data_IF_889447452741
#
_entry.id   IF_889447452741
#
_cell.length_a   1.000
_cell.length_b   1.000
_cell.length_c   1.000
_cell.angle_alpha   90.00
_cell.angle_beta   90.00
_cell.angle_gamma   90.00
#
_symmetry.space_group_name_H-M   'P 1'
#
loop_
_entity.id
_entity.type
_entity.pdbx_description
1 polymer ?
#
# COMPACT_ATOMS: atom_id res chain seq x y z
N UNK A 1 -14.52 -8.24 -18.08
CA UNK A 1 -13.60 -7.00 -18.31
C UNK A 1 -15.07 -5.95 -17.95
N UNK A 2 -14.53 -5.04 -16.51
CA UNK A 2 -15.29 -3.51 -16.24
C UNK A 2 -15.62 -2.72 -17.23
N UNK A 3 -16.73 -2.81 -18.02
CA UNK A 3 -17.18 -1.53 -18.70
C UNK A 3 -17.53 -0.54 -18.45
N UNK A 4 -17.59 -0.36 -17.02
CA UNK A 4 -18.01 1.15 -16.53
C UNK A 4 -16.74 2.32 -16.80
N UNK A 5 -17.84 3.15 -17.79
CA UNK A 5 -16.84 4.70 -18.01
C UNK A 5 -17.33 5.19 -16.97
N UNK A 6 -15.85 6.00 -16.31
CA UNK A 6 -15.31 6.67 -15.04
C UNK A 6 -14.81 8.12 -15.71
N UNK A 7 -14.91 9.07 -14.69
CA UNK A 7 -14.19 10.44 -14.73
C UNK A 7 -12.66 10.32 -14.55
N UNK A 8 -11.85 10.84 -14.77
CA UNK A 8 -10.98 10.50 -14.06
C UNK A 8 -10.37 10.71 -12.59
N UNK A 9 -10.67 11.76 -12.07
CA UNK A 9 -10.96 11.77 -10.41
C UNK A 9 -11.33 10.17 -9.85
N UNK A 10 -12.82 9.75 -10.52
CA UNK A 10 -13.36 8.57 -10.12
C UNK A 10 -12.02 7.51 -10.24
N UNK A 11 -11.76 7.16 -11.76
CA UNK A 11 -10.44 6.39 -12.01
C UNK A 11 -9.62 5.92 -11.39
N UNK A 12 -8.85 7.33 -10.81
CA UNK A 12 -7.22 7.47 -10.32
C UNK A 12 -7.98 6.87 -8.73
N UNK A 13 -8.95 7.12 -7.98
CA UNK A 13 -9.36 6.67 -6.73
C UNK A 13 -9.32 5.16 -6.93
N UNK A 14 -10.35 4.42 -8.02
CA UNK A 14 -10.25 3.12 -8.02
C UNK A 14 -9.05 2.17 -8.25
N UNK A 15 -8.54 3.54 -8.98
CA UNK A 15 -6.67 2.38 -9.09
C UNK A 15 -5.47 2.45 -7.93
N UNK A 16 -6.12 3.41 -7.21
CA UNK A 16 -5.35 3.51 -5.98
C UNK A 16 -5.50 2.18 -5.28
N UNK A 17 -6.50 2.09 -5.14
CA UNK A 17 -7.40 0.98 -4.48
C UNK A 17 -6.86 -0.78 -4.51
N UNK A 18 -6.87 -0.66 -6.26
CA UNK A 18 -6.37 -1.71 -7.03
C UNK A 18 -4.50 -1.98 -7.04
N UNK A 19 -4.12 -0.86 -7.09
CA UNK A 19 -2.77 -0.92 -6.84
C UNK A 19 -2.55 -1.01 -5.35
N UNK A 20 -3.20 -1.03 -4.59
CA UNK A 20 -2.92 -1.45 -3.21
C UNK A 20 -3.02 -3.02 -2.96
N UNK A 21 -3.89 -3.40 -3.38
CA UNK A 21 -4.96 -4.77 -3.48
C UNK A 21 -3.48 -5.53 -4.31
N UNK A 22 -3.21 -5.44 -5.41
CA UNK A 22 -1.83 -5.89 -6.96
C UNK A 22 -0.50 -5.91 -5.68
N UNK A 23 -0.12 -4.71 -4.68
CA UNK A 23 1.10 -4.46 -4.19
C UNK A 23 0.69 -5.31 -2.85
N UNK A 24 -0.22 -5.71 -1.94
CA UNK A 24 -0.13 -6.94 -0.38
C UNK A 24 -0.39 -8.08 -1.24
N UNK A 25 -1.07 -8.52 -2.24
CA UNK A 25 -0.91 -9.75 -3.14
C UNK A 25 0.71 -10.16 -3.74
N UNK A 26 1.41 -9.32 -3.96
CA UNK A 26 2.67 -9.47 -4.02
C UNK A 26 3.37 -10.28 -3.04
N UNK A 27 3.13 -9.77 -1.81
CA UNK A 27 3.68 -10.00 -0.58
C UNK A 27 3.50 -11.56 0.01
N UNK A 28 2.12 -12.31 -0.55
CA UNK A 28 1.45 -13.47 -0.12
C UNK A 28 2.17 -14.72 -1.52
N UNK A 29 2.95 -13.82 -2.07
CA UNK A 29 3.59 -14.50 -3.65
C UNK A 29 4.96 -14.74 -3.43
N UNK A 30 5.39 -14.37 -2.00
CA UNK A 30 6.87 -14.18 -2.52
C UNK A 30 8.17 -13.57 -3.45
N UNK A 31 7.12 -12.74 -4.06
CA UNK A 31 7.79 -11.94 -5.22
C UNK A 31 8.53 -11.02 -5.15
N UNK A 32 8.24 -10.66 -3.46
CA UNK A 32 9.40 -9.00 -3.30
C UNK A 32 10.88 -9.70 -3.06
N UNK A 33 12.00 -8.71 -2.78
CA UNK A 33 13.05 -8.72 -2.26
C UNK A 33 12.87 -9.19 -0.70
N UNK A 34 13.37 -9.85 -0.09
CA UNK A 34 14.19 -10.69 1.53
C UNK A 34 13.69 -9.22 2.08
N UNK A 35 14.80 -8.03 2.03
CA UNK A 35 14.77 -7.07 2.42
C UNK A 35 13.53 -5.73 2.40
N UNK A 36 12.06 -6.16 1.43
CA UNK A 36 11.42 -5.78 1.48
C UNK A 36 9.75 -6.42 2.47
N UNK A 37 10.43 -7.46 1.89
CA UNK A 37 9.10 -8.30 3.23
C UNK A 37 9.12 -8.44 4.61
N UNK A 38 10.38 -8.34 5.03
CA UNK A 38 10.86 -8.39 6.41
C UNK A 38 10.69 -7.09 7.29
N UNK A 39 10.17 -6.11 6.76
CA UNK A 39 9.97 -4.64 7.07
C UNK A 39 9.09 -5.18 8.11
N UNK A 40 9.11 -4.91 8.97
CA UNK A 40 7.80 -4.53 10.22
C UNK A 40 6.73 -3.22 9.38
N UNK A 41 5.57 -3.68 10.27
CA UNK A 41 3.88 -3.36 10.10
C UNK A 41 4.33 -1.97 11.00
N UNK A 42 4.09 -0.79 10.43
CA UNK A 42 4.10 0.31 10.22
C UNK A 42 2.07 0.16 11.30
N UNK A 43 2.52 0.63 12.51
CA UNK A 43 1.19 0.95 13.32
C UNK A 43 -0.31 1.61 12.61
N UNK A 44 0.25 2.25 12.15
CA UNK A 44 -1.09 3.39 11.01
C UNK A 44 -1.10 2.45 9.81
N UNK A 45 -0.83 1.80 9.44
CA UNK A 45 -0.76 0.88 7.86
C UNK A 45 -0.44 2.35 6.90
N UNK A 46 -1.68 1.62 5.74
CA UNK A 46 -1.62 2.48 4.83
C UNK A 46 -2.54 3.69 5.21
N UNK A 47 -2.83 4.11 6.38
CA UNK A 47 -3.43 5.40 6.85
C UNK A 47 -2.51 6.32 7.46
N UNK A 48 -1.21 5.68 7.54
CA UNK A 48 -0.46 6.52 8.43
C UNK A 48 0.39 7.96 7.24
N UNK A 49 0.14 8.76 7.68
CA UNK A 49 0.76 10.46 7.31
C UNK A 49 1.89 10.61 6.80
N UNK A 50 3.42 9.89 7.95
CA UNK A 50 4.07 9.86 7.77
C UNK A 50 5.58 9.47 6.77
N UNK A 51 4.10 8.81 5.98
CA UNK A 51 5.05 7.96 4.98
C UNK A 51 5.31 8.74 4.38
N UNK A 52 4.54 9.85 3.54
CA UNK A 52 4.88 10.61 3.09
C UNK A 52 5.95 12.04 2.97
N UNK A 53 6.08 12.24 4.54
CA UNK A 53 6.62 13.52 4.62
C UNK A 53 7.74 12.83 5.38
N UNK A 54 8.58 11.89 5.33
CA UNK A 54 9.52 11.32 5.60
C UNK A 54 10.48 9.86 5.33
N UNK A 55 10.41 10.13 4.31
CA UNK A 55 11.31 8.84 3.68
C UNK A 55 12.29 7.98 4.64
N UNK A 56 12.76 7.77 5.87
CA UNK A 56 13.41 7.03 6.70
C UNK A 56 12.25 6.41 7.18
N UNK A 57 11.20 7.40 7.27
CA UNK A 57 10.01 6.23 7.95
C UNK A 57 9.66 4.85 6.83
N UNK A 58 9.59 5.93 5.62
CA UNK A 58 8.69 4.92 4.58
C UNK A 58 9.64 3.80 4.11
N UNK A 59 11.41 4.09 4.36
CA UNK A 59 12.32 3.03 4.17
C UNK A 59 11.71 2.12 4.85
N UNK A 60 12.04 2.01 6.82
CA UNK A 60 11.86 1.31 7.57
C UNK A 60 10.86 0.09 7.82
N UNK A 61 9.86 0.92 7.40
CA UNK A 61 8.24 0.26 8.27
C UNK A 61 7.77 -0.10 6.52
N UNK A 62 6.86 -1.29 6.75
CA UNK A 62 5.95 -1.59 5.74
C UNK A 62 4.61 -1.16 6.08
N UNK A 63 3.85 -0.11 4.83
CA UNK A 63 2.91 0.23 4.99
C UNK A 63 1.75 -0.13 3.90
N UNK A 64 1.96 -1.68 3.44
CA UNK A 64 1.40 -2.42 2.67
C UNK A 64 0.76 -3.12 3.76
N UNK A 65 -0.24 -2.91 4.51
CA UNK A 65 -0.53 -3.44 5.77
C UNK A 65 -2.03 -2.95 6.57
N UNK A 66 -2.56 -3.40 7.03
CA UNK A 66 -3.88 -2.80 7.57
C UNK A 66 -3.48 -1.95 8.87
N UNK A 67 -4.30 -0.54 9.60
CA UNK A 67 -3.72 0.13 10.39
C UNK A 67 -4.52 -0.65 11.84
N UNK A 68 -3.65 -0.81 12.89
CA UNK A 68 -3.64 -2.14 14.10
C UNK A 68 -4.19 -1.18 15.13
N UNK A 69 -4.06 0.64 15.37
CA UNK A 69 -4.15 1.50 16.37
C UNK A 69 -4.87 2.18 15.83
N UNK A 70 -6.12 2.26 16.21
CA UNK A 70 -7.48 3.30 15.44
C UNK A 70 -6.99 5.12 16.74
#
# INVERSE_FOLDING_TARGET
>A
PSTKVVCYKCALRIFKELAYQYRAAMKKKDILPVALRNRENCYYGKQCRTQYSKPAHAQKFNHACEQLRY
#
